data_IF_319609857742
#
_entry.id   IF_319609857742
#
_cell.length_a   1.000
_cell.length_b   1.000
_cell.length_c   1.000
_cell.angle_alpha   90.00
_cell.angle_beta   90.00
_cell.angle_gamma   90.00
#
_symmetry.space_group_name_H-M   'P 1'
#
loop_
_entity.id
_entity.type
_entity.pdbx_description
1 polymer ?
#
# COMPACT_ATOMS: atom_id res chain seq x y z
N UNK A 1 -23.43 14.40 1.00
CA UNK A 1 -22.46 14.28 0.78
C UNK A 1 -21.32 13.80 1.72
N UNK A 2 -21.31 12.34 1.79
CA UNK A 2 -19.92 11.98 3.22
C UNK A 2 -18.50 13.02 2.86
N UNK A 3 -18.25 12.91 4.79
CA UNK A 3 -17.17 14.01 5.17
C UNK A 3 -16.02 13.22 4.55
N UNK A 4 -14.81 13.78 3.20
CA UNK A 4 -13.79 13.24 2.97
C UNK A 4 -12.99 12.95 3.69
N UNK A 5 -12.95 13.24 5.24
CA UNK A 5 -12.08 12.74 6.06
C UNK A 5 -12.43 11.16 6.47
N UNK A 6 -13.55 11.34 6.23
CA UNK A 6 -14.28 9.88 7.17
C UNK A 6 -14.02 8.99 6.41
N UNK A 7 -14.30 9.07 4.94
CA UNK A 7 -13.90 8.24 3.56
C UNK A 7 -12.62 7.88 3.77
N UNK A 8 -11.49 9.09 3.78
CA UNK A 8 -10.20 8.86 3.75
C UNK A 8 -9.83 7.62 4.77
N UNK A 9 -9.89 7.65 6.12
CA UNK A 9 -9.91 7.17 7.22
C UNK A 9 -10.59 5.74 6.78
N UNK A 10 -11.90 5.81 6.29
CA UNK A 10 -12.57 4.42 6.33
C UNK A 10 -11.44 3.61 5.14
N UNK A 11 -11.39 3.93 4.03
CA UNK A 11 -10.39 3.31 3.16
C UNK A 11 -9.12 2.95 3.67
N UNK A 12 -8.30 3.98 4.48
CA UNK A 12 -7.31 3.39 5.31
C UNK A 12 -7.14 2.46 6.34
N UNK A 13 -8.56 2.54 7.03
CA UNK A 13 -8.20 1.31 8.01
C UNK A 13 -8.87 -0.04 7.50
N UNK A 14 -9.92 -0.26 6.37
CA UNK A 14 -10.27 -1.38 5.91
C UNK A 14 -9.04 -1.85 4.55
N UNK A 15 -7.88 -1.28 4.42
CA UNK A 15 -7.30 -1.62 3.36
C UNK A 15 -6.08 -2.28 4.23
N UNK A 16 -6.61 -2.55 5.51
CA UNK A 16 -5.06 -4.15 6.54
C UNK A 16 -5.68 -5.39 6.61
N UNK A 17 -5.36 -6.00 6.00
CA UNK A 17 -5.51 -7.48 6.59
C UNK A 17 -6.10 -8.11 7.58
N UNK A 18 -7.15 -9.05 7.34
CA UNK A 18 -7.19 -9.57 8.68
C UNK A 18 -6.49 -11.05 8.91
N UNK A 19 -6.36 -11.83 9.78
CA UNK A 19 -5.46 -13.25 10.27
C UNK A 19 -6.63 -13.88 9.81
N UNK A 20 -6.66 -15.55 9.87
CA UNK A 20 -7.53 -16.47 10.07
C UNK A 20 -8.24 -16.58 10.75
N UNK A 21 -8.67 -15.76 12.31
CA UNK A 21 -9.70 -15.01 13.25
C UNK A 21 -10.24 -14.29 12.80
N UNK A 22 -10.19 -13.43 11.44
CA UNK A 22 -10.48 -12.24 11.59
C UNK A 22 -9.78 -11.31 12.20
N UNK A 23 -9.08 -11.38 12.89
CA UNK A 23 -8.58 -9.64 13.58
C UNK A 23 -7.36 -9.14 13.14
N UNK A 24 -7.36 -8.15 13.13
CA UNK A 24 -6.38 -7.27 12.23
C UNK A 24 -4.91 -7.62 13.24
N UNK A 25 -4.19 -8.17 12.23
CA UNK A 25 -2.99 -8.29 12.39
C UNK A 25 -1.62 -7.56 11.83
N UNK A 26 -1.20 -6.88 12.75
CA UNK A 26 -0.02 -5.70 12.16
C UNK A 26 1.39 -6.65 12.14
N UNK A 27 1.43 -7.81 12.38
CA UNK A 27 2.93 -8.85 11.71
C UNK A 27 2.89 -9.30 10.47
N UNK A 28 1.38 -8.83 9.68
CA UNK A 28 1.92 -9.43 8.09
C UNK A 28 2.43 -8.48 7.59
N UNK A 29 2.74 -9.21 6.63
CA UNK A 29 3.86 -8.39 5.58
C UNK A 29 3.19 -7.06 5.48
N UNK A 30 2.33 -7.05 4.54
CA UNK A 30 1.28 -6.25 4.06
C UNK A 30 0.72 -5.28 4.72
N UNK A 31 0.91 -5.64 5.92
CA UNK A 31 0.12 -4.76 6.85
C UNK A 31 1.16 -3.55 7.33
N UNK A 32 2.53 -4.21 7.65
CA UNK A 32 3.77 -3.80 7.19
C UNK A 32 3.68 -2.67 6.50
N UNK A 33 4.01 -3.07 5.47
CA UNK A 33 4.77 -2.42 4.60
C UNK A 33 3.55 -0.86 3.89
N UNK A 34 1.86 -1.10 4.12
CA UNK A 34 0.94 0.20 4.46
C UNK A 34 1.25 0.70 5.84
N UNK A 35 1.40 0.21 6.85
CA UNK A 35 2.76 1.51 8.41
C UNK A 35 4.09 1.50 7.02
N UNK A 36 4.45 1.42 6.63
CA UNK A 36 6.23 1.75 6.27
C UNK A 36 5.25 3.35 5.96
N UNK A 37 4.59 2.97 4.13
CA UNK A 37 4.13 4.12 3.22
C UNK A 37 3.50 5.12 3.85
N UNK A 38 2.73 5.00 5.10
CA UNK A 38 2.05 5.86 5.63
C UNK A 38 3.49 6.57 6.69
N UNK A 39 4.30 6.08 7.39
CA UNK A 39 5.20 6.22 8.00
C UNK A 39 6.18 7.49 7.75
N UNK A 40 6.62 6.88 6.37
CA UNK A 40 7.25 7.71 5.42
C UNK A 40 7.01 9.20 4.61
N UNK A 41 5.55 9.44 5.07
CA UNK A 41 5.04 10.70 4.63
C UNK A 41 5.37 12.09 5.26
N UNK A 42 5.61 13.58 4.43
CA UNK A 42 6.74 14.20 4.36
C UNK A 42 5.87 15.58 3.63
N UNK A 43 5.40 16.19 4.68
CA UNK A 43 4.53 17.46 4.10
C UNK A 43 5.26 18.90 4.62
N UNK A 44 6.65 18.75 5.24
CA UNK A 44 6.87 19.83 5.83
C UNK A 44 7.38 20.97 4.29
N UNK A 45 7.11 20.44 3.39
CA UNK A 45 7.36 21.50 2.62
C UNK A 45 5.73 22.19 2.06
N UNK A 46 5.27 23.36 1.68
CA UNK A 46 4.27 23.75 1.15
C UNK A 46 3.43 22.89 -0.37
N UNK A 47 4.38 22.36 -0.43
CA UNK A 47 3.90 21.82 -2.18
C UNK A 47 3.00 20.29 -1.57
N UNK A 48 2.93 19.58 -2.61
CA UNK A 48 2.39 18.38 -2.46
C UNK A 48 3.43 17.35 -1.25
N UNK A 49 2.21 16.82 -0.81
CA UNK A 49 2.95 15.86 0.39
C UNK A 49 3.53 14.58 -0.41
N UNK A 50 4.79 14.95 0.15
CA UNK A 50 6.23 13.68 -0.54
C UNK A 50 6.24 12.43 0.42
N UNK A 51 7.43 12.03 0.90
CA UNK A 51 7.83 11.23 1.32
C UNK A 51 9.41 11.25 1.72
N UNK A 52 10.05 11.16 3.07
CA UNK A 52 10.95 11.23 3.99
C UNK A 52 12.40 9.87 3.26
N UNK A 53 13.26 10.22 2.60
CA UNK A 53 13.69 9.06 1.72
C UNK A 53 14.78 8.45 2.66
N UNK A 54 15.34 9.52 3.98
CA UNK A 54 16.28 8.67 4.88
C UNK A 54 15.41 7.67 5.52
N UNK A 55 13.93 8.00 5.79
CA UNK A 55 13.37 6.90 7.08
C UNK A 55 13.05 6.29 6.14
N UNK A 56 12.58 6.56 4.57
CA UNK A 56 12.34 5.19 3.81
C UNK A 56 13.55 3.92 3.95
N UNK A 57 14.84 4.59 3.85
CA UNK A 57 16.13 3.73 3.55
C UNK A 57 15.68 2.82 4.93
N UNK A 58 15.72 3.44 6.05
CA UNK A 58 15.73 2.86 7.22
C UNK A 58 14.50 1.77 7.48
N UNK A 59 13.47 2.16 6.93
CA UNK A 59 12.17 1.43 7.34
C UNK A 59 12.59 -0.04 6.61
N UNK A 60 12.97 0.31 5.40
CA UNK A 60 12.82 -0.79 4.37
C UNK A 60 13.97 -2.04 4.64
N UNK A 61 15.39 -1.23 5.87
CA UNK A 61 16.38 -2.41 5.73
C UNK A 61 16.11 -3.02 7.60
N UNK A 62 14.97 -2.31 8.41
CA UNK A 62 14.06 -3.24 9.27
C UNK A 62 13.87 -4.06 8.58
N UNK A 63 12.94 -3.72 7.66
CA UNK A 63 11.69 -4.64 7.26
C UNK A 63 12.29 -6.13 6.43
N UNK A 64 13.85 -5.79 5.95
CA UNK A 64 14.96 -6.98 5.29
C UNK A 64 15.11 -7.74 6.80
N UNK A 65 14.83 -7.46 7.74
CA UNK A 65 15.10 -7.53 8.93
C UNK A 65 13.82 -9.18 9.68
N UNK A 66 12.40 -8.89 9.39
CA UNK A 66 11.12 -9.25 10.24
C UNK A 66 10.24 -9.09 9.06
N UNK A 67 10.51 -8.88 7.77
CA UNK A 67 9.75 -9.25 6.70
C UNK A 67 9.77 -10.07 5.86
N UNK A 68 8.92 -10.35 4.23
CA UNK A 68 9.40 -11.23 2.98
C UNK A 68 9.34 -10.51 1.98
N UNK A 69 10.47 -10.79 1.15
CA UNK A 69 10.01 -10.22 -0.16
C UNK A 69 9.38 -10.77 -1.40
N UNK A 70 7.91 -11.51 -0.34
CA UNK A 70 7.23 -12.65 -1.73
C UNK A 70 6.65 -11.58 -2.45
N UNK A 71 7.37 -11.38 -3.60
CA UNK A 71 6.78 -11.62 -5.17
C UNK A 71 6.58 -9.83 -6.16
N UNK A 72 6.98 -8.97 -4.70
CA UNK A 72 6.98 -7.66 -5.22
C UNK A 72 7.04 -6.62 -3.78
N UNK A 73 6.79 -5.24 -3.65
CA UNK A 73 5.81 -4.79 -3.43
C UNK A 73 4.48 -4.43 -3.55
N UNK A 74 3.65 -4.71 -2.43
CA UNK A 74 2.09 -4.85 -2.51
C UNK A 74 1.35 -2.94 -2.94
N UNK A 75 0.44 -3.28 -4.19
CA UNK A 75 0.18 -1.49 -4.47
C UNK A 75 -0.24 -0.51 -3.19
N UNK A 76 -0.98 -1.69 -1.67
CA UNK A 76 -1.84 -0.97 -1.09
C UNK A 76 -0.68 -0.30 0.01
N UNK A 77 0.84 -0.21 -0.42
CA UNK A 77 1.68 0.19 -0.32
C UNK A 77 1.41 1.80 -0.18
N UNK A 78 1.32 2.22 -1.37
CA UNK A 78 1.11 3.45 -2.07
C UNK A 78 -0.04 4.25 -1.72
N UNK A 79 -1.38 3.55 -0.98
CA UNK A 79 -2.28 3.85 -0.63
C UNK A 79 -2.26 5.00 -0.15
N UNK A 80 -1.62 5.20 1.54
CA UNK A 80 -0.86 6.29 2.06
C UNK A 80 -0.79 7.43 1.44
N UNK A 81 -0.22 7.43 0.52
CA UNK A 81 0.46 8.69 -0.60
C UNK A 81 -0.90 9.44 -1.53
N UNK A 82 -1.64 8.25 -1.69
CA UNK A 82 -2.82 8.56 -3.20
C UNK A 82 -3.64 9.54 -2.00
N UNK A 83 -3.73 9.16 -0.67
CA UNK A 83 -5.18 9.38 0.11
C UNK A 83 -4.79 10.87 0.75
N UNK A 84 -3.38 11.35 0.72
CA UNK A 84 -3.12 12.50 1.21
C UNK A 84 -3.15 13.39 0.37
N UNK A 85 -3.17 13.34 -1.20
CA UNK A 85 -2.31 13.88 -2.14
C UNK A 85 -4.15 14.56 -2.93
N UNK A 86 -4.17 15.56 -2.85
CA UNK A 86 -5.58 15.79 -3.44
C UNK A 86 -5.62 15.78 -5.28
N UNK A 87 -4.62 15.80 -5.87
CA UNK A 87 -4.64 15.63 -7.62
C UNK A 87 -2.94 15.02 -7.62
N UNK A 88 -3.38 13.94 -8.85
CA UNK A 88 -2.30 12.85 -9.24
C UNK A 88 -1.27 14.33 -9.90
N UNK A 89 -1.73 14.75 -10.42
CA UNK A 89 -0.85 15.66 -11.39
C UNK A 89 0.09 16.00 -10.40
N UNK A 90 -0.51 16.92 -9.51
CA UNK A 90 0.66 17.54 -8.32
C UNK A 90 1.30 16.75 -7.75
N UNK A 91 1.71 15.51 -7.43
CA UNK A 91 2.75 14.80 -6.77
C UNK A 91 2.99 13.60 -7.70
N UNK A 92 2.85 13.35 -8.75
CA UNK A 92 3.34 12.36 -10.08
C UNK A 92 4.55 12.09 -9.53
N UNK A 93 5.43 13.25 -9.88
CA UNK A 93 6.97 13.28 -9.95
C UNK A 93 7.52 12.21 -8.48
N UNK A 94 7.17 12.75 -7.66
CA UNK A 94 7.45 12.16 -6.32
C UNK A 94 6.76 10.88 -5.72
N UNK A 95 5.81 10.44 -6.59
CA UNK A 95 4.99 8.81 -6.74
C UNK A 95 6.31 7.87 -7.42
N UNK A 96 6.45 8.58 -8.86
CA UNK A 96 7.44 8.10 -9.98
C UNK A 96 9.01 7.83 -9.24
N UNK A 97 9.42 8.74 -8.13
CA UNK A 97 10.50 8.41 -7.52
C UNK A 97 10.10 7.28 -6.30
N UNK A 98 9.54 7.71 -5.92
CA UNK A 98 9.17 6.14 -5.02
C UNK A 98 8.91 4.92 -5.31
N UNK A 99 8.13 4.88 -6.48
CA UNK A 99 8.20 3.53 -7.26
C UNK A 99 9.45 2.94 -7.50
N UNK A 100 10.46 3.48 -8.20
CA UNK A 100 11.58 3.35 -8.47
C UNK A 100 12.89 2.79 -7.66
N UNK A 101 12.43 3.27 -6.37
CA UNK A 101 13.34 2.96 -4.62
C UNK A 101 13.04 1.70 -4.48
N UNK A 102 11.27 1.75 -4.74
CA UNK A 102 10.61 0.04 -4.05
C UNK A 102 11.16 -0.53 -5.07
N UNK A 103 10.92 -0.66 -6.35
CA UNK A 103 11.51 -1.58 -7.65
C UNK A 103 12.72 -1.99 -7.68
N UNK A 104 13.64 -0.66 -7.44
CA UNK A 104 14.96 -1.23 -6.47
C UNK A 104 15.32 -2.22 -4.94
N UNK A 105 14.31 -1.74 -4.64
CA UNK A 105 14.67 -2.61 -2.99
C UNK A 105 14.40 -4.18 -3.33
N UNK A 106 13.05 -4.21 -4.20
CA UNK A 106 12.67 -5.60 -4.33
C UNK A 106 13.50 -5.67 -5.63
N UNK A 107 14.28 -5.93 -5.94
CA UNK A 107 15.15 -6.26 -7.12
C UNK A 107 14.43 -6.52 -8.49
N UNK A 108 13.51 -6.04 -8.65
CA UNK A 108 11.93 -5.93 -9.66
C UNK A 108 12.23 -4.76 -10.92
N UNK A 109 13.25 -4.36 -11.55
CA UNK A 109 13.43 -3.06 -11.92
C UNK A 109 12.17 -2.96 -13.66
N UNK A 110 12.24 -3.99 -14.34
CA UNK A 110 11.57 -4.59 -15.06
C UNK A 110 10.28 -4.58 -14.80
N UNK A 111 10.07 -3.99 -13.39
CA UNK A 111 7.78 -4.11 -13.64
C UNK A 111 7.88 -2.54 -13.22
N UNK A 112 8.84 -2.15 -13.79
CA UNK A 112 8.78 -0.16 -12.91
C UNK A 112 7.48 0.27 -13.68
N UNK A 113 7.89 -0.04 -14.89
CA UNK A 113 6.24 0.70 -15.68
C UNK A 113 5.05 -0.23 -15.48
N UNK A 114 4.83 -1.32 -15.21
CA UNK A 114 3.39 -2.17 -14.92
C UNK A 114 3.05 -1.59 -13.61
N UNK A 115 3.86 -1.51 -12.81
CA UNK A 115 3.39 -0.26 -11.27
C UNK A 115 3.16 0.83 -11.63
N UNK A 116 3.46 1.71 -12.43
CA UNK A 116 3.68 3.11 -12.68
C UNK A 116 1.96 2.80 -13.11
N UNK A 117 1.43 2.02 -14.37
CA UNK A 117 0.25 1.98 -14.56
C UNK A 117 -0.60 1.41 -13.59
N UNK A 118 -0.37 0.65 -12.76
CA UNK A 118 -1.44 0.10 -11.77
C UNK A 118 -1.36 1.05 -10.70
N UNK A 119 -0.94 1.82 -10.11
CA UNK A 119 -0.70 2.65 -9.63
C UNK A 119 -1.47 3.91 -9.81
N UNK A 120 -1.80 3.86 -11.01
CA UNK A 120 -2.54 5.06 -11.83
C UNK A 120 -3.89 4.63 -11.34
N UNK A 121 -3.97 3.57 -12.08
CA UNK A 121 -5.09 2.76 -11.78
C UNK A 121 -6.07 2.90 -10.73
N UNK A 122 -5.30 2.70 -9.51
CA UNK A 122 -5.76 2.47 -8.29
C UNK A 122 -6.00 3.97 -7.60
N UNK A 123 -4.98 4.97 -8.25
CA UNK A 123 -5.18 6.30 -7.66
C UNK A 123 -6.58 6.83 -8.63
N UNK A 124 -6.90 6.51 -9.79
CA UNK A 124 -7.99 7.06 -10.35
C UNK A 124 -9.47 6.36 -9.99
N UNK A 125 -9.26 4.86 -9.70
CA UNK A 125 -10.35 4.27 -8.86
C UNK A 125 -10.81 5.37 -7.29
N UNK A 126 -9.65 5.15 -6.57
CA UNK A 126 -9.44 5.86 -5.47
C UNK A 126 -10.71 7.24 -5.36
N UNK A 127 -10.15 7.92 -6.12
CA UNK A 127 -10.56 9.27 -6.56
C UNK A 127 -12.03 9.69 -6.94
N UNK A 128 -12.07 8.28 -7.93
CA UNK A 128 -13.68 8.62 -8.34
C UNK A 128 -14.53 8.17 -7.32
N UNK A 129 -14.27 7.11 -6.34
CA UNK A 129 -15.00 6.37 -5.09
C UNK A 129 -15.33 8.14 -4.23
N UNK A 130 -13.70 8.32 -4.25
CA UNK A 130 -13.71 10.01 -3.15
C UNK A 130 -15.11 11.09 -3.81
N UNK A 131 -15.37 11.02 -4.65
CA UNK A 131 -16.29 12.10 -5.54
C UNK A 131 -18.07 11.24 -5.77
N UNK A 132 -17.95 10.28 -6.62
CA UNK A 132 -19.11 9.82 -6.36
C UNK A 132 -19.24 8.78 -5.29
N UNK A 133 -18.82 8.96 -3.82
CA UNK A 133 -19.34 8.07 -3.08
C UNK A 133 -19.16 5.95 -3.75
N UNK A 134 -19.88 5.12 -2.43
CA UNK A 134 -19.62 3.49 -3.12
C UNK A 134 -20.78 3.69 -4.30
N UNK A 135 -20.27 3.14 -5.07
CA UNK A 135 -20.61 3.31 -6.14
C UNK A 135 -22.18 1.72 -6.07
N UNK A 136 -23.62 2.46 -6.57
CA UNK A 136 -24.56 1.92 -5.96
C UNK A 136 -25.19 0.93 -7.27
N UNK A 137 -24.99 1.24 -8.15
CA UNK A 137 -25.42 0.56 -9.61
C UNK A 137 -24.33 -0.40 -10.65
N UNK A 138 -24.63 -1.21 -11.21
CA UNK A 138 -23.48 -1.79 -12.12
C UNK A 138 -23.14 -0.69 -13.19
N UNK A 139 -24.14 0.50 -13.86
CA UNK A 139 -24.20 1.65 -14.31
C UNK A 139 -22.77 2.44 -13.80
N UNK A 140 -22.47 2.54 -12.43
CA UNK A 140 -22.06 3.71 -12.10
C UNK A 140 -20.56 3.05 -12.19
N UNK A 141 -20.07 1.37 -12.03
CA UNK A 141 -18.74 0.91 -12.18
C UNK A 141 -18.29 1.06 -13.45
N UNK A 142 -19.50 0.96 -14.54
CA UNK A 142 -19.16 0.77 -16.04
C UNK A 142 -18.56 2.14 -16.28
N UNK A 143 -19.15 3.55 -15.70
CA UNK A 143 -18.69 4.95 -16.39
C UNK A 143 -17.21 5.16 -15.40
N UNK A 144 -16.84 4.45 -13.90
CA UNK A 144 -15.63 4.77 -13.38
C UNK A 144 -14.59 3.93 -14.57
N UNK A 145 -14.83 2.63 -15.20
CA UNK A 145 -14.43 2.44 -15.65
C UNK A 145 -14.07 2.46 -17.46
N UNK A 146 -14.98 3.08 -17.90
CA UNK A 146 -14.74 4.27 -18.68
C UNK A 146 -13.57 5.53 -18.74
N UNK A 147 -13.88 6.61 -17.28
CA UNK A 147 -12.94 6.81 -17.09
C UNK A 147 -12.18 6.71 -16.90
N UNK A 148 -11.41 5.63 -16.62
CA UNK A 148 -9.86 5.25 -16.10
C UNK A 148 -9.33 4.93 -17.69
N UNK A 149 -9.97 4.27 -18.62
CA UNK A 149 -10.13 4.15 -19.79
C UNK A 149 -9.42 5.17 -20.63
N UNK A 150 -10.43 6.57 -20.33
CA UNK A 150 -9.69 7.65 -21.10
C UNK A 150 -8.86 8.27 -20.35
N UNK A 151 -9.01 8.57 -19.11
CA UNK A 151 -7.48 8.65 -18.45
C UNK A 151 -5.90 7.78 -18.79
N UNK A 152 -6.18 6.75 -19.04
CA UNK A 152 -4.90 6.05 -19.32
C UNK A 152 -4.31 5.94 -20.91
N UNK A 153 -5.71 6.37 -21.66
CA UNK A 153 -5.49 6.74 -23.09
C UNK A 153 -4.61 8.08 -23.27
N UNK A 154 -5.13 9.30 -22.45
CA UNK A 154 -4.74 10.38 -22.15
C UNK A 154 -2.96 10.55 -21.13
N UNK A 155 -2.55 9.74 -20.60
CA UNK A 155 -1.65 9.14 -19.91
C UNK A 155 -0.45 9.36 -20.30
N UNK A 156 0.60 10.07 -20.61
CA UNK A 156 1.82 9.99 -21.39
C UNK A 156 3.17 10.19 -20.46
N UNK A 157 3.85 9.34 -19.79
CA UNK A 157 4.74 9.27 -19.05
C UNK A 157 6.06 9.68 -19.57
N UNK A 158 6.77 11.23 -19.56
CA UNK A 158 7.81 11.82 -20.03
C UNK A 158 9.02 10.33 -19.89
N UNK A 159 9.50 9.62 -20.88
CA UNK A 159 10.68 8.86 -20.57
C UNK A 159 12.16 9.51 -21.08
N UNK A 160 13.12 8.96 -20.67
CA UNK A 160 14.66 9.32 -20.84
C UNK A 160 14.72 9.33 -22.58
N UNK A 161 14.52 8.01 -23.26
CA UNK A 161 14.74 7.14 -23.98
C UNK A 161 13.60 7.35 -25.16
N UNK A 162 13.39 7.13 -26.26
CA UNK A 162 12.67 6.80 -27.04
C UNK A 162 12.04 5.50 -27.14
N UNK A 163 13.07 4.55 -26.84
CA UNK A 163 12.87 2.99 -26.82
C UNK A 163 12.22 2.65 -25.38
N UNK A 164 12.43 3.60 -24.03
CA UNK A 164 11.86 3.06 -22.93
C UNK A 164 10.37 3.98 -23.21
N UNK A 165 10.07 4.99 -24.27
CA UNK A 165 8.91 5.32 -24.42
C UNK A 165 7.84 4.52 -24.67
N UNK A 166 8.88 3.85 -26.03
CA UNK A 166 7.58 2.67 -26.72
C UNK A 166 7.21 1.61 -25.90
N UNK A 167 8.46 1.42 -25.12
CA UNK A 167 7.91 0.22 -24.04
C UNK A 167 7.10 0.87 -23.12
N UNK A 168 6.46 1.71 -22.63
CA UNK A 168 5.53 1.93 -21.61
C UNK A 168 4.56 2.05 -22.39
N UNK A 169 4.67 2.74 -23.89
CA UNK A 169 3.54 2.69 -24.71
C UNK A 169 2.81 1.59 -24.59
N UNK A 170 3.00 0.22 -25.04
CA UNK A 170 3.09 -0.86 -25.24
C UNK A 170 2.31 -1.44 -23.97
N UNK A 171 3.06 -1.54 -22.83
CA UNK A 171 2.71 -1.77 -21.70
C UNK A 171 1.23 -1.41 -21.43
N UNK A 172 0.58 -0.32 -21.66
CA UNK A 172 -0.18 1.35 -21.09
C UNK A 172 -1.81 0.21 -22.33
N UNK A 173 -0.77 0.45 -23.48
CA UNK A 173 -2.06 -0.26 -24.68
C UNK A 173 -2.64 -1.74 -23.88
N UNK A 174 -1.97 -2.87 -23.81
CA UNK A 174 -2.55 -3.90 -22.44
C UNK A 174 -3.82 -3.68 -21.42
N UNK A 175 -3.18 -2.53 -20.43
CA UNK A 175 -4.17 -2.27 -19.52
C UNK A 175 -5.55 -1.39 -20.38
N UNK A 176 -4.97 -0.76 -21.50
CA UNK A 176 -6.36 -0.49 -22.55
C UNK A 176 -7.31 -1.33 -22.63
N UNK A 177 -6.94 -2.53 -23.30
CA UNK A 177 -7.06 -3.36 -23.83
C UNK A 177 -8.13 -4.33 -22.66
N UNK A 178 -7.05 -4.11 -21.54
CA UNK A 178 -8.10 -5.33 -20.25
C UNK A 178 -9.22 -4.55 -19.55
N UNK A 179 -9.00 -3.15 -19.57
CA UNK A 179 -9.97 -2.43 -18.95
C UNK A 179 -11.38 -2.26 -20.13
N UNK A 180 -11.02 -2.08 -21.36
CA UNK A 180 -11.92 -2.59 -22.64
C UNK A 180 -12.47 -3.74 -21.92
N UNK A 181 -12.47 -4.77 -21.86
CA UNK A 181 -13.09 -6.08 -22.05
C UNK A 181 -13.86 -6.50 -20.76
N UNK A 182 -13.27 -5.36 -20.01
CA UNK A 182 -13.99 -5.41 -18.14
C UNK A 182 -15.28 -4.93 -18.46
N UNK A 183 -15.10 -3.41 -19.08
CA UNK A 183 -15.97 -2.87 -19.41
C UNK A 183 -16.90 -3.52 -20.35
N UNK A 184 -16.75 -4.77 -21.07
CA UNK A 184 -17.83 -4.82 -22.20
C UNK A 184 -18.14 -6.17 -21.16
N UNK A 185 -17.20 -7.32 -20.40
CA UNK A 185 -17.91 -8.00 -19.72
C UNK A 185 -19.22 -7.60 -18.56
N UNK A 186 -19.06 -6.20 -17.87
CA UNK A 186 -20.11 -5.53 -17.09
C UNK A 186 -20.89 -5.04 -17.84
N UNK A 187 -21.14 -4.85 -19.13
CA UNK A 187 -21.94 -4.42 -20.07
C UNK A 187 -22.60 -6.00 -20.37
N UNK A 188 -22.54 -7.13 -20.04
CA UNK A 188 -23.19 -8.21 -20.52
C UNK A 188 -22.51 -8.95 -22.08
N UNK A 189 -21.55 -8.06 -22.85
CA UNK A 189 -21.30 -8.04 -23.67
C UNK A 189 -20.21 -9.30 -24.56
N UNK A 190 -19.67 -9.60 -23.05
CA UNK A 190 -18.48 -10.74 -23.25
C UNK A 190 -17.62 -11.09 -22.24
N UNK A 191 -17.24 -12.64 -22.00
CA UNK A 191 -16.40 -12.75 -20.68
C UNK A 191 -15.19 -12.32 -20.58
N UNK A 192 -14.92 -12.17 -19.26
CA UNK A 192 -13.77 -11.54 -18.68
C UNK A 192 -12.67 -12.49 -18.50
N UNK A 193 -11.19 -12.69 -18.98
CA UNK A 193 -10.76 -13.56 -19.22
C UNK A 193 -9.61 -12.72 -18.11
N UNK A 194 -9.12 -13.57 -16.35
CA UNK A 194 -8.43 -13.07 -15.84
C UNK A 194 -6.93 -14.18 -15.66
N UNK A 195 -5.98 -13.60 -15.52
CA UNK A 195 -4.94 -14.43 -15.23
C UNK A 195 -4.56 -14.28 -13.88
N UNK A 196 -5.24 -15.60 -12.47
CA UNK A 196 -4.96 -15.82 -11.26
C UNK A 196 -3.35 -15.83 -10.44
N UNK A 197 -2.89 -16.59 -11.69
CA UNK A 197 -1.15 -17.20 -11.25
C UNK A 197 -0.36 -15.77 -10.99
N UNK A 198 -0.70 -14.48 -12.12
CA UNK A 198 0.11 -13.85 -11.39
C UNK A 198 -0.78 -12.52 -11.75
N UNK A 199 -1.79 -12.01 -10.82
CA UNK A 199 -2.81 -10.80 -11.19
C UNK A 199 -2.06 -9.58 -11.21
N UNK A 200 -2.67 -9.06 -12.49
CA UNK A 200 -2.53 -6.91 -12.39
C UNK A 200 -4.08 -6.54 -12.08
N UNK A 201 -3.84 -5.53 -11.47
CA UNK A 201 -4.90 -4.81 -11.00
C UNK A 201 -6.44 -5.02 -11.37
N UNK A 202 -6.40 -4.96 -13.06
CA UNK A 202 -8.00 -5.82 -13.79
C UNK A 202 -8.13 -7.34 -13.36
N UNK A 203 -7.08 -7.64 -13.57
CA UNK A 203 -7.32 -9.47 -13.56
C UNK A 203 -8.22 -9.62 -12.13
N UNK A 204 -7.60 -8.97 -10.75
CA UNK A 204 -8.24 -8.84 -9.56
C UNK A 204 -9.79 -7.76 -9.83
N UNK A 205 -9.42 -7.01 -10.49
CA UNK A 205 -11.23 -6.63 -10.50
C UNK A 205 -12.35 -7.48 -11.53
N UNK A 206 -11.45 -8.08 -11.96
CA UNK A 206 -12.53 -8.67 -12.72
C UNK A 206 -12.91 -10.08 -11.93
N UNK A 207 -12.04 -11.01 -11.29
CA UNK A 207 -12.19 -11.97 -10.65
C UNK A 207 -13.32 -11.24 -9.45
N UNK A 208 -13.19 -10.09 -9.14
CA UNK A 208 -14.12 -9.40 -7.91
C UNK A 208 -15.22 -9.57 -8.32
N UNK A 209 -15.53 -8.92 -9.90
CA UNK A 209 -17.15 -8.85 -10.16
C UNK A 209 -17.83 -10.43 -10.31
N UNK A 210 -16.91 -11.45 -10.85
CA UNK A 210 -17.34 -12.79 -10.95
C UNK A 210 -17.84 -13.45 -9.43
N UNK A 211 -17.51 -12.56 -8.46
CA UNK A 211 -17.36 -13.24 -7.29
C UNK A 211 -16.04 -14.30 -7.03
N UNK A 212 -15.20 -14.89 -7.53
CA UNK A 212 -13.95 -15.40 -7.96
C UNK A 212 -12.56 -14.97 -6.92
N UNK A 213 -12.70 -14.40 -6.11
CA UNK A 213 -11.70 -13.57 -5.44
C UNK A 213 -11.98 -13.33 -4.18
N UNK A 214 -11.37 -13.73 -3.00
CA UNK A 214 -11.04 -13.55 -1.32
C UNK A 214 -10.63 -12.41 -1.24
N UNK A 215 -11.41 -11.85 0.02
CA UNK A 215 -11.01 -10.85 1.00
C UNK A 215 -9.18 -10.44 1.73
N UNK A 216 -8.43 -10.60 0.60
CA UNK A 216 -7.11 -10.65 0.97
C UNK A 216 -6.62 -8.89 0.84
N UNK A 217 -6.19 -7.97 1.20
CA UNK A 217 -5.58 -6.69 1.60
C UNK A 217 -6.18 -5.81 0.65
N UNK A 218 -5.76 -5.93 -0.71
CA UNK A 218 -6.00 -5.00 -2.02
C UNK A 218 -7.14 -5.66 -2.70
N UNK A 219 -7.61 -7.13 -2.40
CA UNK A 219 -9.15 -7.60 -3.40
C UNK A 219 -10.08 -6.89 -2.45
N UNK A 220 -9.90 -6.89 -0.59
CA UNK A 220 -10.83 -5.62 0.00
C UNK A 220 -11.08 -4.22 -0.12
N UNK A 221 -9.73 -3.85 -0.32
CA UNK A 221 -9.45 -2.63 -0.59
C UNK A 221 -10.53 -2.19 -2.06
N UNK A 222 -10.57 -3.08 -3.04
CA UNK A 222 -11.11 -2.93 -4.55
C UNK A 222 -12.45 -3.19 -4.68
N UNK A 223 -12.86 -4.27 -3.75
CA UNK A 223 -14.22 -4.51 -3.34
C UNK A 223 -14.89 -3.41 -2.69
N UNK A 224 -14.44 -2.58 -1.72
CA UNK A 224 -15.06 -0.94 -1.26
C UNK A 224 -15.17 -0.11 -2.41
N UNK A 225 -13.87 0.26 -3.01
CA UNK A 225 -14.31 0.88 -4.08
C UNK A 225 -15.39 0.95 -5.42
N UNK A 226 -15.64 -0.47 -5.53
CA UNK A 226 -16.65 -0.86 -6.76
C UNK A 226 -17.88 -1.07 -5.61
N UNK A 227 -18.62 -0.87 -4.56
CA UNK A 227 -19.26 -1.10 -3.52
C UNK A 227 -19.74 -2.63 -3.74
N UNK A 228 -18.76 -3.72 -3.65
CA UNK A 228 -19.41 -5.06 -3.33
C UNK A 228 -19.10 -5.64 -1.84
N UNK A 229 -18.31 -4.83 -1.31
CA UNK A 229 -18.19 -4.98 0.18
C UNK A 229 -19.40 -5.15 1.22
N UNK A 230 -20.34 -5.76 1.15
CA UNK A 230 -21.50 -5.65 2.24
C UNK A 230 -21.09 -5.39 3.18
N UNK A 231 -21.44 -4.23 3.92
CA UNK A 231 -21.37 -3.67 5.10
C UNK A 231 -21.48 -4.59 6.60
N UNK A 232 -20.44 -5.76 6.63
CA UNK A 232 -20.63 -6.37 7.99
C UNK A 232 -19.54 -5.75 8.33
N UNK A 233 -19.93 -4.42 9.30
CA UNK A 233 -19.53 -3.58 10.16
C UNK A 233 -18.44 -4.87 11.11
N UNK A 234 -17.25 -5.16 10.89
CA UNK A 234 -16.57 -5.94 11.82
C UNK A 234 -14.97 -5.55 12.15
N UNK A 235 -15.30 -3.96 12.58
CA UNK A 235 -14.20 -3.08 13.79
C UNK A 235 -15.04 -2.87 15.13
N UNK A 236 -15.78 -4.44 15.09
CA UNK A 236 -16.00 -4.77 16.74
C UNK A 236 -15.25 -6.12 16.73
N UNK A 237 -14.25 -6.31 17.62
CA UNK A 237 -13.74 -7.86 17.63
C UNK A 237 -12.34 -7.93 17.96
N UNK A 238 -12.24 -8.31 19.69
CA UNK A 238 -11.34 -8.66 20.40
C UNK A 238 -9.98 -7.86 20.44
N UNK A 239 -9.42 -7.46 19.77
CA UNK A 239 -7.87 -6.53 19.87
C UNK A 239 -7.85 -5.22 19.77
N UNK A 240 -7.96 -4.29 21.05
CA UNK A 240 -8.36 -2.93 21.18
C UNK A 240 -6.96 -2.28 20.55
N UNK A 241 -5.87 -2.71 20.64
CA UNK A 241 -4.52 -2.13 20.80
C UNK A 241 -4.18 -2.20 19.18
N UNK A 242 -3.72 -2.69 18.44
CA UNK A 242 -3.76 -2.49 16.86
C UNK A 242 -4.62 -2.06 16.08
N UNK A 243 -6.08 -2.15 16.71
CA UNK A 243 -7.05 -1.13 15.93
C UNK A 243 -7.00 0.40 16.16
N UNK A 244 -6.82 0.51 17.57
CA UNK A 244 -6.43 2.14 18.12
C UNK A 244 -5.12 2.47 17.24
N UNK A 245 -4.54 1.72 17.07
CA UNK A 245 -2.92 1.78 16.47
C UNK A 245 -3.41 2.55 14.94
N UNK A 246 -3.68 1.45 14.46
CA UNK A 246 -4.47 1.75 12.84
C UNK A 246 -5.11 2.91 13.22
N UNK A 247 -6.44 3.37 13.85
CA UNK A 247 -7.44 4.63 13.80
C UNK A 247 -6.51 5.60 14.14
N UNK A 248 -5.27 5.68 14.76
CA UNK A 248 -4.19 6.71 15.41
C UNK A 248 -3.68 7.08 14.03
N UNK A 249 -3.11 5.97 12.86
CA UNK A 249 -2.39 6.14 11.48
C UNK A 249 -3.66 6.97 11.22
N UNK A 250 -4.39 6.48 10.60
CA UNK A 250 -5.43 7.06 9.80
C UNK A 250 -5.98 8.74 10.04
N UNK A 251 -5.70 8.96 11.56
CA UNK A 251 -5.96 10.34 11.83
C UNK A 251 -4.70 11.13 11.64
N UNK A 252 -3.50 10.66 11.88
CA UNK A 252 -2.45 11.13 11.06
C UNK A 252 -2.38 11.67 9.85
N UNK A 253 -2.82 10.49 9.12
CA UNK A 253 -3.23 10.57 7.60
C UNK A 253 -3.59 11.92 7.14
N UNK A 254 -5.30 12.17 7.74
CA UNK A 254 -5.67 13.27 7.82
C UNK A 254 -5.35 14.81 8.08
N UNK A 255 -4.51 14.67 9.39
CA UNK A 255 -4.11 15.96 9.39
C UNK A 255 -3.28 16.01 8.83
N UNK A 256 -1.96 15.35 7.96
CA UNK A 256 -1.44 15.70 7.16
C UNK A 256 -1.24 16.23 5.93
N UNK A 257 -2.71 15.44 5.70
CA UNK A 257 -3.44 16.20 4.25
C UNK A 257 -3.94 17.01 4.19
N UNK A 258 -4.64 17.48 6.09
CA UNK A 258 -4.96 19.00 5.73
C UNK A 258 -4.40 19.84 6.46
N UNK A 259 -2.66 19.49 6.82
CA UNK A 259 -1.75 20.21 7.17
C UNK A 259 -1.80 21.14 8.40
N UNK A 260 -2.91 20.39 9.44
CA UNK A 260 -2.97 20.56 10.72
C UNK A 260 -1.92 19.78 11.80
N UNK A 261 -0.95 18.49 11.09
CA UNK A 261 0.27 18.32 11.85
C UNK A 261 1.11 18.44 10.66
N UNK A 262 2.38 18.81 10.84
CA UNK A 262 3.63 18.80 10.03
C UNK A 262 3.98 17.33 10.50
N UNK A 263 4.84 17.04 9.65
CA UNK A 263 5.78 15.47 9.54
C UNK A 263 7.32 16.05 10.46
N UNK A 264 7.73 15.24 10.89
CA UNK A 264 9.53 15.94 11.89
C UNK A 264 10.24 15.05 11.25
N UNK A 265 11.59 15.91 10.80
CA UNK A 265 12.26 15.80 9.54
C UNK A 265 13.23 14.64 10.68
N UNK A 266 13.02 13.19 9.93
CA UNK A 266 14.14 12.35 10.41
C UNK A 266 14.97 12.66 9.82
N UNK A 267 16.07 12.87 10.89
CA UNK A 267 17.84 12.80 10.83
C UNK A 267 18.54 11.64 12.24
N UNK A 268 18.43 10.34 12.49
CA UNK A 268 18.51 9.73 12.80
C UNK A 268 18.77 8.38 11.85
N UNK A 269 20.03 7.88 11.42
CA UNK A 269 19.96 6.62 11.11
C UNK A 269 20.16 5.87 11.87
N UNK A 270 19.40 4.77 11.97
CA UNK A 270 19.26 3.10 12.51
C UNK A 270 19.54 2.08 11.45
N UNK A 271 19.57 1.04 12.01
CA UNK A 271 20.18 -0.02 12.20
C UNK A 271 19.60 -1.16 13.06
N UNK A 272 18.88 -1.92 12.42
CA UNK A 272 18.24 -3.15 13.48
C UNK A 272 19.82 -3.86 14.12
N UNK A 273 20.66 -3.88 13.32
CA UNK A 273 21.38 -4.70 14.57
C UNK A 273 22.03 -4.96 15.58
N UNK A 274 21.63 -3.23 16.34
CA UNK A 274 21.96 -2.97 17.56
C UNK A 274 21.02 -3.89 18.33
N UNK A 275 19.56 -4.38 18.35
CA UNK A 275 19.20 -5.10 19.10
C UNK A 275 19.67 -6.85 19.55
N UNK A 276 21.18 -6.94 18.85
CA UNK A 276 21.45 -8.07 18.74
C UNK A 276 22.55 -8.28 19.99
N UNK A 277 22.61 -6.76 20.54
CA UNK A 277 23.60 -6.36 21.79
C UNK A 277 22.85 -5.91 22.57
N UNK A 278 21.63 -6.35 22.76
CA UNK A 278 20.92 -5.80 23.85
C UNK A 278 20.42 -7.03 24.74
N UNK A 279 20.20 -6.82 25.67
CA UNK A 279 19.71 -8.01 27.06
C UNK A 279 18.37 -8.31 26.72
N UNK A 280 17.96 -9.18 26.80
CA UNK A 280 16.45 -10.28 27.05
C UNK A 280 15.78 -8.91 28.41
N UNK A 281 14.71 -8.79 28.16
CA UNK A 281 14.10 -7.89 28.78
C UNK A 281 14.34 -6.31 29.06
N UNK A 282 15.36 -5.84 28.45
CA UNK A 282 15.70 -4.43 27.70
C UNK A 282 14.85 -3.45 27.02
N UNK A 283 14.53 -2.21 27.57
CA UNK A 283 13.58 -1.41 27.01
C UNK A 283 13.87 -0.15 26.37
N UNK A 284 14.10 0.39 25.77
CA UNK A 284 14.22 1.52 24.84
C UNK A 284 13.44 2.28 23.78
N UNK A 285 13.97 3.36 23.31
CA UNK A 285 13.14 3.77 22.76
C UNK A 285 14.29 4.07 20.85
N UNK A 286 13.82 2.87 19.93
CA UNK A 286 14.33 3.25 18.29
C UNK A 286 13.67 4.22 17.28
N UNK A 287 14.40 4.13 16.88
CA UNK A 287 13.95 5.73 15.97
C UNK A 287 12.64 5.16 15.03
N UNK A 288 12.37 3.92 14.47
CA UNK A 288 12.04 2.87 13.50
C UNK A 288 10.82 2.32 14.18
N UNK A 289 10.82 2.12 15.21
CA UNK A 289 9.64 0.94 15.78
C UNK A 289 9.33 1.95 17.65
N UNK A 290 10.09 3.24 17.48
CA UNK A 290 9.22 4.02 18.93
C UNK A 290 9.91 2.81 20.20
N UNK A 291 8.90 3.12 21.29
CA UNK A 291 9.39 1.91 21.84
C UNK A 291 9.31 0.72 22.02
N UNK A 292 10.77 0.17 22.40
CA UNK A 292 10.82 -1.71 22.29
C UNK A 292 11.10 -2.23 23.51
N UNK A 293 10.64 -3.65 23.31
CA UNK A 293 11.38 -4.48 24.49
C UNK A 293 12.02 -5.66 23.84
N UNK A 294 12.78 -6.09 24.55
CA UNK A 294 13.65 -7.32 24.12
C UNK A 294 13.09 -8.55 25.01
N UNK A 295 12.14 -9.32 24.02
CA UNK A 295 11.46 -10.37 24.49
C UNK A 295 12.04 -11.77 24.57
N UNK A 296 13.21 -11.85 23.98
CA UNK A 296 13.38 -13.10 23.84
C UNK A 296 14.90 -13.56 22.62
N UNK A 297 15.35 -14.17 22.59
CA UNK A 297 16.51 -14.22 21.37
C UNK A 297 16.57 -15.95 21.44
N UNK A 298 16.70 -16.06 20.28
CA UNK A 298 16.91 -17.85 19.62
C UNK A 298 18.17 -17.55 18.83
N UNK A 299 18.80 -18.65 18.53
CA UNK A 299 20.38 -18.93 17.98
C UNK A 299 19.98 -20.63 17.17
N UNK A 300 19.73 -20.27 15.75
CA UNK A 300 19.87 -21.64 15.15
C UNK A 300 20.67 -21.68 14.05
N UNK A 301 21.80 -22.36 14.36
CA UNK A 301 23.13 -22.53 13.45
C UNK A 301 23.65 -21.00 13.27
N UNK A 302 23.53 -20.48 12.02
CA UNK A 302 23.90 -19.17 11.60
C UNK A 302 22.67 -18.07 11.52
N UNK A 303 22.14 -18.78 11.66
CA UNK A 303 20.49 -17.72 12.04
C UNK A 303 20.47 -17.49 13.40
N UNK A 304 20.26 -16.14 14.16
CA UNK A 304 19.80 -15.23 14.78
C UNK A 304 18.70 -15.06 14.91
N UNK A 305 17.84 -15.17 15.64
CA UNK A 305 16.22 -14.24 15.83
C UNK A 305 16.10 -13.76 17.45
N UNK A 306 15.76 -11.86 17.18
CA UNK A 306 15.26 -11.34 18.00
C UNK A 306 14.19 -11.47 18.12
N UNK A 307 13.45 -11.54 18.95
CA UNK A 307 11.48 -11.46 19.16
C UNK A 307 11.92 -10.25 20.27
N UNK A 308 10.90 -8.98 19.53
CA UNK A 308 10.59 -7.39 20.27
C UNK A 308 9.00 -7.59 20.27
N UNK A 309 8.88 -6.73 21.22
CA UNK A 309 7.27 -6.28 21.35
C UNK A 309 7.25 -4.54 21.16
N UNK A 310 6.54 -4.50 20.63
CA UNK A 310 6.67 -2.90 20.44
C UNK A 310 4.96 -2.66 20.43
N UNK A 311 4.75 -1.04 19.84
CA UNK A 311 2.98 -0.84 20.08
C UNK A 311 2.05 -0.88 18.88
N UNK A 312 3.30 -1.15 17.51
CA UNK A 312 2.75 -1.81 16.38
C UNK A 312 2.80 -3.30 16.25
N UNK A 313 2.92 -4.12 17.67
CA UNK A 313 2.76 -6.01 17.57
C UNK A 313 4.61 -6.51 17.89
N UNK A 314 4.03 -7.57 17.59
CA UNK A 314 5.31 -8.49 17.69
C UNK A 314 5.89 -7.95 16.78
N UNK A 315 7.44 -8.32 16.57
CA UNK A 315 8.26 -8.75 15.25
C UNK A 315 9.35 -9.55 16.06
N UNK A 316 9.72 -10.53 14.91
CA UNK A 316 10.87 -11.54 14.76
C UNK A 316 11.88 -11.02 14.24
N UNK A 317 13.13 -10.32 14.14
CA UNK A 317 13.88 -10.11 13.85
C UNK A 317 14.88 -11.26 13.30
N UNK A 318 15.15 -11.26 12.36
CA UNK A 318 16.15 -12.79 11.55
C UNK A 318 17.28 -12.12 11.01
N UNK A 319 18.22 -12.58 11.63
CA UNK A 319 19.47 -12.05 11.14
C UNK A 319 20.47 -13.28 10.55
N UNK A 320 21.21 -13.34 9.61
CA UNK A 320 21.78 -14.22 9.07
C UNK A 320 23.47 -13.62 9.28
N UNK A 321 24.35 -14.75 10.63
CA UNK A 321 25.33 -14.30 10.84
C UNK A 321 26.95 -15.17 9.62
N UNK A 322 27.33 -13.87 8.99
CA UNK A 322 28.26 -15.03 8.19
C UNK A 322 29.63 -15.17 8.87
N UNK A 323 29.91 -16.57 9.39
CA UNK A 323 31.23 -16.78 9.76
C UNK A 323 32.59 -16.43 8.97
#
# INVERSE_FOLDING_TARGET
MRNTDLIIKELYTRSYELDQAGKLDLSLPTNRLILIGTKVLDNRSNGPINFDVDRLYDELVYFNSYGSKDNGCPLSFFLAMILVNRSYQAYESCLLDLINKLMTFYTTPESLDNYIIEVFILDSLIRAYIRSGEPSQEGDRVQIFKDIKDKLVSYNLIKESKKETIGFQLKKIKYIEKVHRLIDHLEGLDGFKYDLDSPDIFDLLGGLVDGNIGKESLSGLLAILLGYDKKDSNLERQDQESETFVLSMADYLVDLRNRKKISRKYQVKSSPRHFLKEEVGYQAKDPILNMYRIVDKLRDGNTYIVRLETKSGPYNMTYTIKD
#
